data_IF_223268134511
#
_entry.id   IF_223268134511
#
_cell.length_a   1.000
_cell.length_b   1.000
_cell.length_c   1.000
_cell.angle_alpha   90.00
_cell.angle_beta   90.00
_cell.angle_gamma   90.00
#
_symmetry.space_group_name_H-M   'P 1'
#
loop_
_entity.id
_entity.type
_entity.pdbx_description
1 polymer ?
#
# COMPACT_ATOMS: atom_id res chain seq x y z
N UNK A 1 19.18 6.88 26.88
CA UNK A 1 19.48 9.10 26.42
C UNK A 1 20.25 9.07 25.32
N UNK A 2 20.73 9.99 24.71
CA UNK A 2 21.46 10.59 24.07
C UNK A 2 22.31 11.09 25.01
N UNK A 3 23.98 10.83 24.62
CA UNK A 3 24.98 11.63 25.77
C UNK A 3 26.43 12.29 24.83
N UNK A 4 26.78 12.97 25.24
CA UNK A 4 27.88 13.55 25.14
C UNK A 4 29.13 12.58 25.65
N UNK A 5 29.03 11.91 26.49
CA UNK A 5 29.79 11.33 27.29
C UNK A 5 29.33 10.53 28.70
N UNK A 6 30.07 10.54 29.71
CA UNK A 6 29.69 10.42 30.65
C UNK A 6 28.77 11.02 31.85
N UNK A 7 27.83 10.77 32.19
CA UNK A 7 26.96 12.20 33.20
C UNK A 7 26.00 13.24 32.00
N UNK A 8 26.49 13.23 31.44
CA UNK A 8 25.93 14.28 30.13
C UNK A 8 24.56 14.26 29.75
N UNK A 9 23.30 13.42 30.55
CA UNK A 9 22.09 13.19 29.41
C UNK A 9 21.29 14.77 30.34
N UNK A 10 20.62 15.69 28.83
CA UNK A 10 19.64 16.00 28.77
C UNK A 10 18.53 15.55 28.32
N UNK A 11 17.80 15.99 27.47
CA UNK A 11 16.49 15.56 27.19
C UNK A 11 16.45 15.00 25.95
N UNK A 12 17.35 14.48 24.84
CA UNK A 12 17.53 14.02 24.17
C UNK A 12 17.53 12.28 24.51
N UNK A 13 16.80 11.89 23.59
CA UNK A 13 16.60 10.14 23.50
C UNK A 13 16.82 9.78 22.14
N UNK A 14 16.49 8.45 22.15
CA UNK A 14 16.44 7.65 20.66
C UNK A 14 15.60 6.41 21.18
N UNK A 15 15.24 6.14 19.70
CA UNK A 15 14.53 4.79 19.63
C UNK A 15 14.90 3.70 18.99
N UNK A 16 15.73 2.74 19.66
CA UNK A 16 16.49 1.77 18.77
C UNK A 16 15.14 0.86 18.18
N UNK A 17 15.95 0.76 16.43
CA UNK A 17 15.34 -0.08 15.72
C UNK A 17 15.40 -1.62 15.40
N UNK A 18 17.14 -1.63 16.11
CA UNK A 18 17.70 -3.18 15.72
C UNK A 18 18.73 -2.98 16.89
N UNK A 19 18.72 -4.68 17.68
CA UNK A 19 19.41 -4.61 18.70
C UNK A 19 20.65 -4.11 18.46
N UNK A 20 21.48 -3.12 19.58
CA UNK A 20 22.65 -2.40 19.78
C UNK A 20 23.65 -2.61 20.41
N UNK A 21 24.56 -3.64 20.67
CA UNK A 21 25.12 -4.29 22.17
C UNK A 21 26.27 -3.27 21.87
N UNK A 22 26.58 -2.67 21.19
CA UNK A 22 28.15 -1.56 20.99
C UNK A 22 28.01 -0.31 21.94
N UNK A 23 26.77 -0.20 22.20
CA UNK A 23 25.56 1.40 23.13
C UNK A 23 25.67 0.62 24.35
N UNK A 24 26.02 -0.65 24.91
CA UNK A 24 26.27 -0.99 26.35
C UNK A 24 27.45 -0.25 27.30
N UNK A 25 26.46 -0.05 28.43
CA UNK A 25 27.59 0.54 29.32
C UNK A 25 28.25 2.05 29.09
N UNK A 26 27.26 3.03 27.44
CA UNK A 26 27.59 3.84 27.36
C UNK A 26 26.22 4.42 27.39
N UNK A 27 25.32 4.25 27.00
CA UNK A 27 23.81 4.96 27.04
C UNK A 27 22.64 4.25 28.17
N UNK A 28 21.88 4.67 28.88
CA UNK A 28 21.03 4.55 29.92
C UNK A 28 19.85 3.59 29.00
N UNK A 29 19.51 2.69 29.15
CA UNK A 29 18.30 2.31 28.69
C UNK A 29 17.13 2.16 29.97
N UNK A 30 15.46 2.79 29.40
CA UNK A 30 14.85 3.42 30.86
C UNK A 30 13.21 3.29 30.02
N UNK A 31 13.12 2.17 28.70
CA UNK A 31 12.17 1.91 28.33
C UNK A 31 11.82 1.32 27.23
N UNK A 32 10.57 0.99 26.72
CA UNK A 32 10.61 0.24 25.01
C UNK A 32 9.10 0.61 24.77
N UNK A 33 9.14 0.43 23.49
CA UNK A 33 8.02 0.52 22.52
C UNK A 33 7.15 -0.29 23.02
N UNK A 34 5.67 -0.05 23.15
CA UNK A 34 4.87 -1.17 23.69
C UNK A 34 3.62 -1.20 22.70
N UNK A 35 3.78 0.09 21.79
CA UNK A 35 2.29 -0.06 20.89
C UNK A 35 2.99 1.03 19.82
N UNK A 36 3.21 0.64 18.50
CA UNK A 36 3.10 1.79 17.39
C UNK A 36 4.92 1.41 17.07
N UNK A 37 5.12 -0.04 17.31
CA UNK A 37 6.42 0.37 16.57
C UNK A 37 6.43 0.31 15.27
N UNK A 38 5.83 0.26 14.75
CA UNK A 38 5.49 0.27 12.59
C UNK A 38 5.26 1.99 12.89
N UNK A 39 4.99 2.86 13.80
CA UNK A 39 5.22 4.08 13.38
C UNK A 39 6.68 4.67 13.25
N UNK A 40 7.49 3.93 14.66
CA UNK A 40 8.81 4.27 14.50
C UNK A 40 9.88 3.48 13.13
N UNK A 41 9.07 2.52 12.31
CA UNK A 41 9.45 2.01 11.39
C UNK A 41 9.01 3.01 10.51
N UNK A 42 8.47 3.37 10.60
CA UNK A 42 8.05 4.57 9.02
C UNK A 42 8.80 5.83 9.67
N UNK A 43 9.04 6.19 10.63
CA UNK A 43 10.28 7.34 10.89
C UNK A 43 11.71 6.94 10.44
N UNK A 44 11.84 5.60 11.19
CA UNK A 44 13.67 4.91 10.16
C UNK A 44 13.67 5.04 8.91
N UNK A 45 12.35 5.03 8.12
CA UNK A 45 12.30 5.00 6.61
C UNK A 45 12.07 6.05 6.02
N UNK A 46 11.96 7.35 6.65
CA UNK A 46 12.16 8.68 5.83
C UNK A 46 13.47 8.73 4.90
N UNK A 47 12.86 9.99 3.91
CA UNK A 47 14.12 10.13 2.77
C UNK A 47 15.36 11.06 4.27
N UNK A 48 16.25 10.86 4.21
CA UNK A 48 17.10 12.28 4.50
C UNK A 48 18.13 12.14 3.69
N UNK A 49 18.98 13.50 4.51
CA UNK A 49 20.21 14.14 3.70
C UNK A 49 21.08 14.14 5.16
N UNK A 50 22.25 12.82 4.82
CA UNK A 50 22.83 12.61 5.60
C UNK A 50 22.37 12.36 6.69
N UNK A 51 22.24 12.39 8.02
CA UNK A 51 21.14 12.34 9.32
C UNK A 51 19.68 12.67 9.64
N UNK A 52 19.64 13.95 8.49
CA UNK A 52 18.68 14.69 8.91
C UNK A 52 17.34 14.41 7.87
N UNK A 53 16.57 13.83 8.64
CA UNK A 53 15.00 13.88 8.05
C UNK A 53 14.88 15.13 6.42
N UNK A 54 14.32 14.67 5.25
CA UNK A 54 13.75 15.83 4.08
C UNK A 54 12.53 16.53 4.68
N UNK A 55 12.25 15.43 5.16
CA UNK A 55 10.77 16.02 5.68
C UNK A 55 10.36 15.90 7.49
N UNK A 56 9.91 17.32 7.71
CA UNK A 56 9.46 17.39 9.08
C UNK A 56 9.18 16.36 9.95
N UNK A 57 9.93 15.75 10.71
CA UNK A 57 9.18 14.49 11.36
C UNK A 57 9.32 15.18 12.70
N UNK A 58 8.17 15.44 14.04
CA UNK A 58 7.84 16.09 14.74
C UNK A 58 6.97 15.38 15.99
N UNK A 59 7.40 15.75 17.44
CA UNK A 59 6.43 15.15 17.91
C UNK A 59 5.13 16.38 18.11
N UNK A 60 3.81 15.62 17.36
CA UNK A 60 2.41 17.03 17.20
C UNK A 60 2.10 16.93 18.91
N UNK A 61 1.79 15.70 19.57
CA UNK A 61 1.35 15.77 20.90
C UNK A 61 2.03 14.35 21.56
N UNK A 62 1.63 14.49 22.94
CA UNK A 62 2.70 13.70 23.99
C UNK A 62 1.73 14.15 25.16
N UNK A 63 2.17 12.87 25.89
CA UNK A 63 1.81 12.96 27.33
C UNK A 63 1.50 11.98 28.21
N UNK A 64 0.89 11.42 29.36
CA UNK A 64 1.36 10.07 30.01
C UNK A 64 -0.33 9.62 29.65
N UNK A 65 0.16 8.18 29.66
CA UNK A 65 -1.83 7.19 29.98
C UNK A 65 -2.00 6.77 31.32
N UNK A 66 -2.90 7.10 32.02
CA UNK A 66 -3.00 6.94 33.00
C UNK A 66 -3.64 5.02 33.20
N UNK A 67 -3.16 4.27 34.01
CA UNK A 67 -4.17 3.08 34.14
C UNK A 67 -6.10 3.31 33.94
N UNK A 68 -6.25 2.40 33.06
CA UNK A 68 -7.90 2.53 32.54
C UNK A 68 -7.92 3.51 31.54
N UNK A 69 -7.35 4.26 31.11
CA UNK A 69 -7.11 4.92 29.89
C UNK A 69 -7.38 4.09 28.58
N UNK A 70 -7.98 5.12 27.60
CA UNK A 70 -8.02 4.12 26.37
C UNK A 70 -6.43 4.26 25.57
N UNK A 71 -6.09 3.46 24.90
CA UNK A 71 -4.92 3.42 24.06
C UNK A 71 -4.67 4.85 23.05
N UNK A 72 -5.80 4.75 22.72
CA UNK A 72 -5.50 6.08 21.45
C UNK A 72 -4.62 5.80 20.30
N UNK A 73 -4.61 4.29 20.02
CA UNK A 73 -3.70 4.09 19.14
C UNK A 73 -4.64 3.72 17.47
N UNK A 74 -5.98 4.08 17.44
CA UNK A 74 -6.54 4.01 16.17
C UNK A 74 -6.58 5.65 15.55
N UNK A 75 -6.90 5.07 13.99
CA UNK A 75 -6.35 6.76 13.45
C UNK A 75 -7.01 7.85 13.87
N UNK A 76 -6.75 8.78 14.08
CA UNK A 76 -7.88 9.95 14.11
C UNK A 76 -8.00 11.06 13.21
N UNK A 77 -8.53 9.98 12.11
CA UNK A 77 -9.04 10.87 10.74
C UNK A 77 -10.30 10.56 10.54
N UNK A 78 -11.37 10.60 11.44
CA UNK A 78 -12.84 10.94 11.43
C UNK A 78 -13.42 9.75 10.67
N UNK A 79 -12.98 8.51 10.27
CA UNK A 79 -13.47 7.29 9.42
C UNK A 79 -14.28 5.97 10.08
N UNK A 80 -13.90 6.43 12.00
CA UNK A 80 -14.97 5.45 12.33
C UNK A 80 -14.48 4.02 12.75
N UNK A 81 -13.02 4.13 12.04
CA UNK A 81 -11.61 3.27 12.26
C UNK A 81 -11.66 2.80 13.76
N UNK A 82 -11.85 2.00 14.45
CA UNK A 82 -11.49 0.95 15.53
C UNK A 82 -10.40 0.00 15.53
N UNK A 83 -9.71 -0.24 14.78
CA UNK A 83 -8.41 -1.13 14.42
C UNK A 83 -7.01 -0.29 14.78
N UNK A 84 -5.98 -0.73 15.18
CA UNK A 84 -4.67 -0.05 15.05
C UNK A 84 -3.86 0.05 14.00
N UNK A 85 -3.55 0.64 13.37
CA UNK A 85 -2.95 0.75 12.00
C UNK A 85 -2.00 -0.52 11.39
N UNK A 86 -1.11 -1.18 12.93
CA UNK A 86 -0.14 -1.85 12.76
C UNK A 86 -0.91 -3.52 13.47
N UNK A 87 -0.82 -4.37 12.55
CA UNK A 87 -1.71 -5.45 13.24
C UNK A 87 -1.72 -6.34 14.76
N UNK A 88 -0.02 -5.91 14.65
CA UNK A 88 1.05 -6.55 15.98
C UNK A 88 0.71 -5.64 17.37
N UNK A 89 0.23 -4.55 17.46
CA UNK A 89 -0.68 -3.45 18.15
C UNK A 89 -2.30 -3.75 18.56
N UNK A 90 -2.61 -4.89 17.46
CA UNK A 90 -4.31 -5.05 18.05
C UNK A 90 -4.19 -6.38 18.83
N UNK A 91 -5.25 -6.33 19.78
CA UNK A 91 -5.44 -7.21 20.88
C UNK A 91 -6.25 -8.56 20.24
N UNK A 92 -5.17 -9.62 19.09
CA UNK A 92 -6.17 -10.17 18.66
C UNK A 92 -4.58 -11.27 18.21
N UNK A 93 -5.39 -12.35 18.38
CA UNK A 93 -4.69 -13.63 17.90
C UNK A 93 -4.43 -13.49 16.19
N UNK A 94 -3.45 -12.88 15.76
CA UNK A 94 -3.49 -13.03 14.36
C UNK A 94 -4.06 -14.54 13.33
N UNK A 95 -3.74 -15.55 14.27
CA UNK A 95 -4.46 -17.34 13.68
C UNK A 95 -5.59 -17.44 13.85
N UNK A 96 -6.55 -16.29 14.22
CA UNK A 96 -7.75 -16.22 14.11
C UNK A 96 -8.09 -15.53 12.94
N UNK A 97 -8.88 -16.27 12.23
CA UNK A 97 -8.55 -16.05 10.79
C UNK A 97 -9.96 -15.61 10.53
N UNK A 98 -11.20 -15.78 11.01
CA UNK A 98 -12.53 -15.29 10.71
C UNK A 98 -12.47 -13.93 12.24
N UNK A 99 -11.79 -13.78 12.96
CA UNK A 99 -11.78 -12.58 13.29
C UNK A 99 -10.86 -11.85 12.32
N UNK A 100 -10.05 -12.07 12.30
CA UNK A 100 -9.00 -11.04 11.25
C UNK A 100 -9.91 -11.22 9.50
N UNK A 101 -11.03 -12.04 9.44
CA UNK A 101 -11.96 -11.64 7.89
C UNK A 101 -12.95 -10.68 8.67
N UNK A 102 -13.33 -10.48 9.78
CA UNK A 102 -14.29 -9.16 10.18
C UNK A 102 -13.65 -8.25 10.22
N UNK A 103 -12.20 -7.77 10.59
CA UNK A 103 -11.77 -6.86 10.83
C UNK A 103 -11.48 -6.20 9.11
N UNK A 104 -11.01 -7.19 8.30
CA UNK A 104 -10.66 -6.66 7.02
C UNK A 104 -11.92 -6.17 6.34
N UNK A 105 -13.22 -6.79 6.72
CA UNK A 105 -14.24 -6.55 5.84
C UNK A 105 -14.55 -5.21 6.52
N UNK A 106 -14.81 -4.44 7.95
CA UNK A 106 -14.92 -3.65 8.33
C UNK A 106 -14.12 -2.61 7.32
N UNK A 107 -12.77 -2.97 7.64
CA UNK A 107 -12.05 -1.75 6.98
C UNK A 107 -11.75 -1.49 5.56
N UNK A 108 -12.55 -2.83 4.69
CA UNK A 108 -12.36 -2.32 3.19
C UNK A 108 -13.90 -1.49 2.98
N UNK A 109 -14.94 -1.81 4.25
CA UNK A 109 -16.01 -0.87 4.06
C UNK A 109 -15.74 0.70 4.10
N UNK A 110 -15.03 0.64 5.26
CA UNK A 110 -14.72 2.11 5.31
C UNK A 110 -13.44 2.65 3.62
N UNK A 111 -13.05 2.19 3.60
CA UNK A 111 -12.46 2.33 2.38
C UNK A 111 -12.99 2.33 1.15
N UNK A 112 -14.24 1.70 1.22
CA UNK A 112 -15.55 1.60 0.12
C UNK A 112 -15.81 3.33 0.21
N UNK A 113 -16.54 3.96 1.87
CA UNK A 113 -16.84 4.63 2.04
C UNK A 113 -15.88 6.54 1.38
N UNK A 114 -14.99 5.79 1.66
CA UNK A 114 -14.03 7.26 1.09
C UNK A 114 -13.68 6.82 -0.77
N UNK A 115 -13.72 6.00 -1.12
CA UNK A 115 -13.93 5.64 -2.62
C UNK A 115 -14.93 5.68 -3.07
N UNK A 116 -16.66 5.71 -3.04
CA UNK A 116 -17.36 6.91 -3.29
C UNK A 116 -17.94 8.21 -3.16
N UNK A 117 -16.59 8.79 -1.95
CA UNK A 117 -16.63 9.98 -1.28
C UNK A 117 -15.52 10.65 -2.72
N UNK A 118 -15.16 9.89 -3.48
CA UNK A 118 -14.13 10.08 -3.97
C UNK A 118 -12.54 10.75 -3.58
N UNK A 119 -12.56 10.27 -2.17
CA UNK A 119 -11.08 10.49 -1.28
C UNK A 119 -10.12 9.15 -1.71
N UNK A 120 -9.47 9.53 -3.02
CA UNK A 120 -8.69 8.14 -3.83
C UNK A 120 -7.87 7.94 -2.45
N UNK A 121 -7.00 9.16 -1.70
CA UNK A 121 -5.60 8.43 -0.62
C UNK A 121 -6.35 8.09 0.33
N UNK A 122 -7.11 8.34 0.81
CA UNK A 122 -8.05 7.95 2.14
C UNK A 122 -8.40 6.35 1.62
N UNK A 123 -9.18 5.96 0.56
CA UNK A 123 -9.28 4.90 0.49
C UNK A 123 -7.83 3.58 0.24
N UNK A 124 -6.92 4.48 -0.51
CA UNK A 124 -5.78 3.32 -0.45
C UNK A 124 -5.46 3.28 0.87
N UNK A 125 -5.39 4.28 1.67
CA UNK A 125 -4.61 4.06 3.08
C UNK A 125 -5.69 2.72 3.87
N UNK A 126 -6.63 2.66 3.79
CA UNK A 126 -7.63 1.83 4.11
C UNK A 126 -7.66 0.46 3.42
N UNK A 127 -7.10 0.10 2.02
CA UNK A 127 -7.12 -1.03 1.56
C UNK A 127 -5.52 -1.33 1.90
N UNK A 128 -4.92 -0.60 2.32
CA UNK A 128 -3.34 -1.04 2.73
C UNK A 128 -3.58 -1.52 3.99
N UNK A 129 -4.48 -0.77 4.61
CA UNK A 129 -4.57 -1.43 5.80
C UNK A 129 -4.74 -2.36 6.22
N UNK A 130 -5.70 -2.97 5.11
CA UNK A 130 -7.06 -4.49 5.21
C UNK A 130 -5.37 -5.58 4.24
N UNK A 131 -4.34 -4.78 3.86
CA UNK A 131 -3.43 -5.97 3.16
C UNK A 131 -2.47 -6.20 4.39
N UNK A 132 -2.10 -4.96 5.29
CA UNK A 132 -1.01 -5.52 6.52
C UNK A 132 -1.87 -6.22 7.16
N UNK A 133 -3.24 -6.52 7.54
CA UNK A 133 -3.75 -7.51 8.87
C UNK A 133 -3.51 -8.80 8.02
N UNK A 134 -3.84 -8.97 6.27
CA UNK A 134 -3.73 -10.09 5.98
C UNK A 134 -2.20 -10.66 5.57
N UNK A 135 -0.91 -9.72 5.28
CA UNK A 135 -0.22 -9.99 5.18
C UNK A 135 0.20 -10.89 6.85
N UNK A 136 0.39 -10.03 7.54
CA UNK A 136 0.34 -10.28 9.26
C UNK A 136 -0.24 -11.49 10.06
N UNK A 137 -1.51 -12.07 9.16
CA UNK A 137 -1.94 -13.17 9.37
C UNK A 137 -1.57 -14.40 8.64
N UNK A 138 -1.53 -14.10 7.07
CA UNK A 138 -0.91 -14.84 6.60
C UNK A 138 0.84 -15.30 6.94
N UNK A 139 0.95 -14.85 7.60
CA UNK A 139 2.52 -15.04 8.12
C UNK A 139 2.82 -16.05 9.38
N UNK A 140 1.56 -16.42 9.66
CA UNK A 140 1.23 -17.17 11.13
C UNK A 140 0.36 -18.20 10.90
N UNK A 141 -0.56 -18.37 9.99
CA UNK A 141 -1.28 -19.50 9.63
C UNK A 141 -0.83 -20.59 8.68
N UNK A 142 -1.53 -21.69 8.15
CA UNK A 142 -1.44 -22.57 7.88
C UNK A 142 -1.72 -22.47 6.16
N UNK A 143 -1.17 -23.26 5.26
CA UNK A 143 -1.66 -23.29 4.09
C UNK A 143 -3.01 -22.75 3.86
N UNK A 144 -4.00 -23.84 4.16
CA UNK A 144 -5.15 -23.91 3.99
C UNK A 144 -6.08 -22.94 4.49
N UNK A 145 -5.59 -21.72 5.56
CA UNK A 145 -6.37 -20.97 6.14
C UNK A 145 -5.99 -19.78 5.50
N UNK A 146 -4.97 -19.58 4.49
CA UNK A 146 -4.24 -18.38 3.66
C UNK A 146 -5.38 -18.27 2.57
N UNK A 147 -6.21 -19.69 2.36
CA UNK A 147 -7.08 -19.07 0.79
C UNK A 147 -8.37 -18.45 1.36
N UNK A 148 -8.62 -18.76 2.61
CA UNK A 148 -9.84 -17.35 2.87
C UNK A 148 -10.01 -15.76 2.68
N UNK A 149 -8.20 -15.97 2.96
CA UNK A 149 -7.70 -14.31 3.17
C UNK A 149 -7.75 -13.50 1.64
N UNK A 150 -7.60 -14.67 0.66
CA UNK A 150 -7.13 -14.10 -0.77
C UNK A 150 -8.22 -13.35 -1.36
N UNK A 151 -9.75 -13.37 -1.31
CA UNK A 151 -10.82 -12.81 -1.62
C UNK A 151 -10.93 -11.50 -1.08
N UNK A 152 -10.39 -11.42 -0.15
CA UNK A 152 -10.27 -10.24 0.07
C UNK A 152 -8.78 -8.85 -0.01
N UNK A 153 -7.97 -9.44 -0.22
CA UNK A 153 -6.80 -9.24 -0.49
C UNK A 153 -6.75 -8.79 -1.73
N UNK A 154 -7.05 -9.94 -2.65
CA UNK A 154 -7.49 -9.54 -4.04
C UNK A 154 -8.68 -8.35 -4.31
N UNK A 155 -9.47 -8.08 -3.99
CA UNK A 155 -10.70 -7.33 -3.82
C UNK A 155 -9.86 -5.92 -3.56
N UNK A 156 -9.13 -5.77 -2.57
CA UNK A 156 -8.53 -4.72 -2.09
C UNK A 156 -7.51 -4.02 -2.72
N UNK A 157 -6.46 -4.72 -3.97
CA UNK A 157 -5.61 -4.59 -4.66
C UNK A 157 -6.20 -3.95 -5.83
N UNK A 158 -7.23 -4.86 -6.40
CA UNK A 158 -7.93 -4.43 -7.27
C UNK A 158 -8.61 -2.28 -7.96
N UNK A 159 -9.05 -2.41 -5.62
CA UNK A 159 -9.56 -1.28 -5.35
C UNK A 159 -8.29 -0.03 -5.60
N UNK A 160 -7.53 -1.15 -5.00
CA UNK A 160 -5.94 0.26 -4.75
C UNK A 160 -5.49 0.46 -6.29
N UNK A 161 -5.94 -0.60 -7.47
CA UNK A 161 -5.21 0.02 -8.36
C UNK A 161 -6.38 0.65 -9.27
N UNK A 162 -8.05 0.64 -8.88
CA UNK A 162 -8.58 2.11 -9.34
C UNK A 162 -8.41 3.28 -8.97
N UNK A 163 -7.89 3.42 -7.57
CA UNK A 163 -7.99 4.64 -6.97
C UNK A 163 -6.61 5.28 -7.83
N UNK A 164 -5.64 4.33 -7.82
CA UNK A 164 -4.15 4.77 -8.15
C UNK A 164 -4.28 5.28 -9.81
N UNK A 165 -5.32 5.03 -10.45
CA UNK A 165 -5.93 5.00 -11.92
C UNK A 165 -6.29 6.62 -11.90
N UNK A 166 -7.53 7.07 -11.34
CA UNK A 166 -8.12 7.55 -11.20
C UNK A 166 -7.27 9.01 -10.78
N UNK A 167 -6.01 8.76 -9.79
CA UNK A 167 -5.02 9.90 -9.44
C UNK A 167 -4.28 9.91 -10.63
N UNK A 168 -4.18 9.51 -11.71
CA UNK A 168 -3.01 9.38 -12.81
C UNK A 168 -1.52 8.84 -12.37
N UNK A 169 -1.30 8.01 -11.40
CA UNK A 169 -0.33 7.11 -10.70
C UNK A 169 -0.06 5.94 -11.62
N UNK A 170 -0.14 6.11 -12.75
CA UNK A 170 -0.07 4.95 -13.62
C UNK A 170 1.22 3.87 -13.38
N UNK A 171 2.33 4.11 -13.25
CA UNK A 171 3.12 2.94 -12.64
C UNK A 171 2.54 2.06 -11.20
N UNK A 172 2.30 3.20 -10.47
CA UNK A 172 1.28 2.49 -9.24
C UNK A 172 -0.04 1.32 -9.32
N UNK A 173 -0.60 1.79 -10.49
CA UNK A 173 -1.74 0.90 -10.87
C UNK A 173 -1.35 0.00 -11.54
N UNK A 174 -0.77 -0.28 -12.26
CA UNK A 174 0.33 -1.40 -13.36
C UNK A 174 0.91 -2.36 -11.59
N UNK A 175 1.57 -1.88 -10.18
CA UNK A 175 1.84 -2.56 -9.81
C UNK A 175 0.91 -3.16 -8.83
N UNK A 176 0.11 -2.73 -8.17
CA UNK A 176 -1.26 -3.11 -7.73
C UNK A 176 -2.34 -3.98 -8.62
N UNK A 177 -1.94 -4.02 -10.00
CA UNK A 177 -2.67 -5.04 -10.33
C UNK A 177 -1.86 -6.32 -10.67
N UNK A 178 -0.42 -5.89 -11.16
CA UNK A 178 0.30 -7.31 -11.09
C UNK A 178 -0.12 -8.05 -9.27
N UNK A 179 0.19 -6.88 -8.72
CA UNK A 179 -0.07 -8.38 -7.39
C UNK A 179 -1.25 -9.01 -6.99
N UNK A 180 -2.41 -8.30 -7.83
CA UNK A 180 -3.70 -8.90 -7.85
C UNK A 180 -3.40 -10.38 -8.92
N UNK A 181 -2.94 -10.08 -10.37
CA UNK A 181 -2.74 -11.16 -11.01
C UNK A 181 -1.94 -12.65 -10.85
N UNK A 182 -0.75 -12.23 -9.59
CA UNK A 182 -0.23 -13.36 -8.87
C UNK A 182 -1.37 -13.83 -7.67
N UNK A 183 -2.22 -13.24 -7.48
CA UNK A 183 -3.75 -14.08 -6.61
C UNK A 183 -4.14 -15.06 -8.17
N UNK A 184 -4.80 -14.35 -8.64
CA UNK A 184 -5.45 -14.70 -10.18
C UNK A 184 -5.31 -14.48 -11.35
N UNK A 185 -4.33 -14.81 -11.70
CA UNK A 185 -4.16 -14.86 -12.89
C UNK A 185 -4.87 -14.72 -14.41
N UNK A 186 -6.03 -15.45 -14.47
CA UNK A 186 -7.64 -14.84 -14.94
C UNK A 186 -8.03 -13.69 -14.51
N UNK A 187 -7.94 -12.88 -13.79
CA UNK A 187 -8.52 -12.07 -13.75
C UNK A 187 -8.86 -10.75 -14.69
N UNK A 188 -9.82 -10.57 -15.45
CA UNK A 188 -10.24 -9.54 -16.05
C UNK A 188 -9.94 -8.30 -15.85
N UNK A 189 -10.72 -7.84 -14.57
CA UNK A 189 -10.72 -6.70 -14.10
C UNK A 189 -9.06 -6.23 -13.59
N UNK A 190 -8.29 -7.04 -13.04
CA UNK A 190 -6.64 -6.49 -13.08
C UNK A 190 -6.14 -6.26 -14.26
N UNK A 191 -6.51 -7.39 -15.21
CA UNK A 191 -5.72 -7.06 -17.10
C UNK A 191 -6.23 -5.56 -17.26
N UNK A 192 -7.35 -5.52 -17.60
CA UNK A 192 -7.75 -4.43 -18.03
C UNK A 192 -7.31 -3.09 -17.23
N UNK A 193 -7.20 -2.82 -16.27
CA UNK A 193 -6.90 -1.82 -15.34
C UNK A 193 -5.34 -1.48 -15.64
N UNK A 194 -4.81 -2.80 -15.50
CA UNK A 194 -3.32 -2.96 -16.04
C UNK A 194 -3.08 -1.93 -17.12
N UNK A 195 -3.51 -2.70 -18.55
CA UNK A 195 -3.60 -1.98 -19.60
C UNK A 195 -4.41 -0.24 -19.60
N UNK A 196 -5.21 -0.14 -18.81
CA UNK A 196 -4.99 1.36 -18.47
C UNK A 196 -4.11 1.92 -17.78
N UNK A 197 -2.83 1.94 -16.84
CA UNK A 197 -1.87 1.94 -17.03
C UNK A 197 -1.05 2.24 -17.96
N UNK A 198 -0.79 0.74 -18.38
CA UNK A 198 0.33 1.37 -19.68
C UNK A 198 0.02 1.91 -20.56
N UNK A 199 -1.38 2.39 -20.87
CA UNK A 199 -1.83 3.31 -21.55
C UNK A 199 -1.27 4.65 -21.30
N UNK A 200 -1.31 5.58 -20.29
CA UNK A 200 -0.70 5.92 -19.21
C UNK A 200 0.64 6.47 -19.71
N UNK A 201 1.29 5.15 -19.54
CA UNK A 201 3.01 4.95 -19.48
C UNK A 201 3.19 5.28 -21.03
N UNK A 202 1.90 5.62 -21.96
CA UNK A 202 2.12 5.25 -23.58
C UNK A 202 3.22 4.34 -23.88
N UNK A 203 3.05 2.57 -23.27
CA UNK A 203 3.81 1.92 -23.73
C UNK A 203 2.05 0.79 -23.93
N UNK A 204 2.04 0.94 -25.19
CA UNK A 204 0.61 0.54 -25.98
C UNK A 204 0.63 -0.83 -26.41
N UNK A 205 1.73 -1.75 -26.52
CA UNK A 205 2.22 -2.98 -26.77
C UNK A 205 1.93 -3.57 -25.81
N UNK A 206 2.24 -3.15 -24.38
CA UNK A 206 1.77 -4.21 -23.16
C UNK A 206 0.23 -4.27 -22.54
N UNK A 207 -0.17 -2.67 -22.92
CA UNK A 207 -1.81 -2.63 -23.02
C UNK A 207 -2.95 -3.75 -24.05
N UNK A 208 -1.71 -3.71 -25.31
CA UNK A 208 -2.15 -4.69 -26.30
C UNK A 208 -2.36 -6.09 -25.74
N UNK A 209 -1.42 -6.71 -25.05
CA UNK A 209 -0.60 -7.65 -24.72
C UNK A 209 -1.89 -8.24 -23.49
N UNK A 210 -2.04 -7.35 -22.31
CA UNK A 210 -3.14 -7.69 -21.10
C UNK A 210 -4.58 -7.21 -21.97
N UNK A 211 -5.08 -6.55 -22.68
CA UNK A 211 -6.39 -6.66 -23.59
C UNK A 211 -6.58 -8.14 -24.53
N UNK A 212 -5.57 -8.48 -24.87
CA UNK A 212 -5.73 -9.51 -25.62
C UNK A 212 -6.37 -10.69 -24.83
N UNK A 213 -5.44 -10.87 -23.62
CA UNK A 213 -5.55 -12.16 -22.76
C UNK A 213 -6.49 -11.73 -22.21
N UNK A 214 -7.48 -10.88 -21.93
CA UNK A 214 -8.63 -10.15 -20.82
C UNK A 214 -9.57 -10.25 -22.13
N UNK A 215 -9.65 -10.41 -23.17
CA UNK A 215 -10.53 -10.81 -24.38
C UNK A 215 -10.57 -12.83 -24.25
N UNK A 216 -9.90 -12.79 -24.61
CA UNK A 216 -9.09 -14.44 -24.24
C UNK A 216 -10.54 -15.47 -23.15
N UNK A 217 -10.46 -15.03 -22.15
CA UNK A 217 -11.13 -15.06 -20.60
C UNK A 217 -12.46 -14.67 -21.00
N UNK A 218 -12.56 -13.46 -21.42
CA UNK A 218 -13.94 -12.75 -21.49
C UNK A 218 -14.36 -12.28 -23.10
N UNK A 219 -14.99 -13.23 -23.74
CA UNK A 219 -14.75 -12.53 -25.18
C UNK A 219 -15.78 -11.50 -25.38
N UNK A 220 -17.00 -11.92 -24.58
CA UNK A 220 -18.32 -11.03 -24.84
C UNK A 220 -18.08 -10.01 -24.08
N UNK A 221 -17.03 -9.67 -23.24
CA UNK A 221 -16.94 -8.00 -22.53
C UNK A 221 -16.49 -7.10 -23.26
N UNK A 222 -18.11 -5.84 -23.39
CA UNK A 222 -18.04 -4.71 -24.62
C UNK A 222 -16.80 -4.32 -23.92
N UNK A 223 -16.70 -3.02 -23.40
CA UNK A 223 -15.25 -2.74 -22.92
C UNK A 223 -14.13 -3.20 -22.71
N UNK A 224 -13.48 -4.62 -22.80
CA UNK A 224 -12.49 -4.70 -23.04
C UNK A 224 -12.10 -4.58 -25.20
N UNK A 225 -13.69 -5.10 -25.57
CA UNK A 225 -13.65 -4.79 -26.99
C UNK A 225 -13.08 -3.52 -27.24
N UNK A 226 -13.92 -2.53 -26.94
CA UNK A 226 -13.89 -1.33 -27.27
C UNK A 226 -12.62 -0.61 -26.50
N UNK A 227 -11.34 -1.04 -25.71
CA UNK A 227 -10.57 -0.45 -25.44
C UNK A 227 -9.34 -1.05 -26.32
N UNK A 228 -10.05 -2.51 -26.78
CA UNK A 228 -8.87 -3.01 -27.47
C UNK A 228 -8.66 -2.20 -28.77
N UNK A 229 -10.01 -1.46 -29.37
CA UNK A 229 -10.03 -0.63 -30.89
C UNK A 229 -9.14 0.74 -30.08
N UNK A 230 -9.39 0.85 -29.47
CA UNK A 230 -8.68 1.97 -28.98
C UNK A 230 -7.14 1.87 -28.60
N UNK A 231 -6.92 1.15 -28.17
CA UNK A 231 -5.36 1.20 -28.14
C UNK A 231 -4.73 0.49 -29.77
N UNK A 232 -5.66 0.04 -30.38
CA UNK A 232 -4.98 -0.14 -31.88
C UNK A 232 -4.47 0.89 -32.81
N UNK A 233 -5.78 1.57 -32.63
CA UNK A 233 -5.95 3.01 -33.01
C UNK A 233 -4.53 3.92 -32.64
N UNK A 234 -4.30 4.04 -31.69
CA UNK A 234 -3.08 4.74 -30.80
C UNK A 234 -1.91 4.29 -31.55
N UNK A 235 -1.69 3.00 -31.00
CA UNK A 235 -0.40 2.30 -31.96
C UNK A 235 -0.10 2.76 -33.30
N UNK A 236 -0.85 2.28 -34.14
CA UNK A 236 -1.51 2.93 -35.54
C UNK A 236 -0.99 4.30 -35.92
N UNK A 237 -1.55 5.34 -34.60
CA UNK A 237 -1.45 6.83 -34.79
C UNK A 237 0.18 6.80 -34.38
N UNK A 238 1.14 5.92 -33.58
CA UNK A 238 2.77 6.30 -33.04
C UNK A 238 3.17 6.12 -34.10
N UNK A 239 2.98 4.56 -35.11
CA UNK A 239 3.70 4.67 -36.10
C UNK A 239 3.85 5.50 -37.04
N UNK A 240 2.33 5.59 -37.32
CA UNK A 240 2.23 6.44 -38.63
C UNK A 240 3.19 8.14 -38.31
N UNK A 241 3.00 8.87 -36.94
CA UNK A 241 4.15 9.64 -36.37
C UNK A 241 5.48 9.56 -36.79
N UNK A 242 6.40 8.46 -36.36
CA UNK A 242 7.26 7.70 -36.50
C UNK A 242 8.01 8.05 -37.85
N UNK A 243 7.46 7.27 -38.59
CA UNK A 243 7.53 6.72 -40.03
C UNK A 243 7.33 8.39 -40.38
N UNK A 244 6.46 9.32 -40.26
CA UNK A 244 6.83 10.87 -40.71
C UNK A 244 8.02 11.77 -40.62
N UNK A 245 8.09 11.45 -39.06
CA UNK A 245 9.32 12.24 -38.39
C UNK A 245 10.84 11.60 -39.03
N UNK A 246 10.78 10.31 -39.27
CA UNK A 246 12.22 10.13 -39.68
C UNK A 246 12.47 10.11 -40.93
N UNK A 247 10.91 10.12 -42.09
CA UNK A 247 11.20 10.68 -43.34
C UNK A 247 11.14 12.38 -43.85
N UNK A 248 11.19 12.64 -42.90
CA UNK A 248 11.67 14.54 -42.91
C UNK A 248 13.18 14.51 -41.64
N UNK A 249 13.80 13.42 -41.26
CA UNK A 249 15.99 13.55 -41.10
C UNK A 249 16.27 13.10 -42.09
N UNK A 250 15.74 12.17 -43.09
CA UNK A 250 16.42 11.95 -44.08
C UNK A 250 16.25 12.57 -45.46
N UNK A 251 15.32 13.53 -45.54
CA UNK A 251 14.85 14.60 -46.39
C UNK A 251 15.88 15.68 -46.45
#
# INVERSE_FOLDING_TARGET
MANAGCNTNGSQFFITTVPTPHLDGKHVVFGQVIKGMGVARILENVEVKGEKPAKLCVIAECGELKEGDDWGIFPKDGSGDSHPDFPEDADIDLKDVDKILLITEDLKNIGNTFFKSQNWEMAIKKYKKVLRYVESSKAVIGKADKSKLQPVALSCMLNIGACKLKMSNWQGAIDSCLEALEIDPSNTKALYRRAQGWQGLKEFDQALADLKKAQEIAPEDKAIQAELLKVKQKIKAQKDKEKAAYAKMFA
#
